data_IF_463906472601
#
_entry.id   IF_463906472601
#
_cell.length_a   1.000
_cell.length_b   1.000
_cell.length_c   1.000
_cell.angle_alpha   90.00
_cell.angle_beta   90.00
_cell.angle_gamma   90.00
#
_symmetry.space_group_name_H-M   'P 1'
#
loop_
_entity.id
_entity.type
_entity.pdbx_description
1 polymer ?
#
# COMPACT_ATOMS: atom_id res chain seq x y z
N UNK A 1 -16.32 1.21 -23.68
CA UNK A 1 -16.11 1.99 -22.52
C UNK A 1 -15.27 0.92 -21.32
N UNK A 2 -14.47 1.30 -20.92
CA UNK A 2 -13.27 0.11 -20.07
C UNK A 2 -13.67 0.89 -18.44
N UNK A 3 -14.06 0.72 -17.60
CA UNK A 3 -14.43 0.91 -16.37
C UNK A 3 -13.13 0.25 -15.52
N UNK A 4 -11.90 0.97 -15.19
CA UNK A 4 -11.18 1.10 -14.54
C UNK A 4 -10.69 1.23 -13.10
N UNK A 5 -11.96 1.67 -12.47
CA UNK A 5 -12.28 2.04 -11.40
C UNK A 5 -13.31 1.21 -10.45
N UNK A 6 -12.59 1.10 -9.28
CA UNK A 6 -13.91 0.73 -7.60
C UNK A 6 -13.53 1.75 -6.91
N UNK A 7 -14.34 1.11 -6.10
CA UNK A 7 -14.32 2.10 -4.71
C UNK A 7 -13.55 1.17 -3.51
N UNK A 8 -13.09 1.47 -2.90
CA UNK A 8 -11.63 0.92 -1.60
C UNK A 8 -11.88 2.34 -0.44
N UNK A 9 -11.89 1.41 0.68
CA UNK A 9 -12.46 2.37 1.77
C UNK A 9 -12.94 4.03 1.50
N UNK A 10 -13.83 4.24 0.60
CA UNK A 10 -14.19 5.38 0.05
C UNK A 10 -13.63 6.22 -0.62
N UNK A 11 -12.99 5.68 -1.30
CA UNK A 11 -11.56 6.32 -2.49
C UNK A 11 -12.14 5.45 -3.60
N UNK A 12 -11.89 6.14 -4.70
CA UNK A 12 -11.60 5.60 -6.01
C UNK A 12 -10.48 5.19 -6.36
N UNK A 13 -10.10 3.61 -6.50
CA UNK A 13 -8.76 3.23 -6.77
C UNK A 13 -8.88 2.24 -7.75
N UNK A 14 -7.81 1.97 -8.54
CA UNK A 14 -7.65 0.75 -9.79
C UNK A 14 -8.00 -0.44 -9.31
N UNK A 15 -8.80 -0.98 -10.47
CA UNK A 15 -9.31 -2.37 -10.48
C UNK A 15 -7.52 -3.43 -10.75
N UNK A 16 -7.60 -4.17 -10.58
CA UNK A 16 -6.41 -5.74 -10.69
C UNK A 16 -4.89 -4.95 -10.61
N UNK A 17 -5.34 -4.18 -9.68
CA UNK A 17 -3.61 -4.09 -8.50
C UNK A 17 -3.28 -5.24 -8.11
N UNK A 18 -1.61 -5.35 -7.62
CA UNK A 18 -1.65 -6.25 -7.31
C UNK A 18 -1.35 -6.23 -5.24
N UNK A 19 -1.64 -5.04 -5.44
CA UNK A 19 -2.22 -4.43 -3.96
C UNK A 19 -2.74 -3.01 -3.74
N UNK A 20 -2.84 -2.18 -2.67
CA UNK A 20 -3.45 -1.21 -1.94
C UNK A 20 -3.40 -0.88 -0.44
N UNK A 21 -2.90 0.36 -0.70
CA UNK A 21 -2.25 0.81 0.54
C UNK A 21 -2.39 2.25 0.79
N UNK A 22 -3.50 2.40 2.04
CA UNK A 22 -4.62 3.42 2.41
C UNK A 22 -3.21 4.09 3.43
N UNK A 23 -3.17 5.31 2.97
CA UNK A 23 -2.03 5.89 3.63
C UNK A 23 -2.22 7.24 4.49
N UNK A 24 -2.25 7.57 5.65
CA UNK A 24 -2.42 9.13 6.20
C UNK A 24 -0.92 9.87 6.42
N UNK A 25 -1.44 11.36 5.51
CA UNK A 25 0.02 12.21 5.73
C UNK A 25 0.61 12.74 6.58
N UNK A 26 1.58 12.59 6.76
CA UNK A 26 2.33 12.98 8.33
C UNK A 26 2.97 14.38 8.20
N UNK A 27 3.88 14.74 7.02
CA UNK A 27 4.20 15.53 6.74
C UNK A 27 4.60 15.64 5.10
N UNK A 28 5.51 16.55 4.85
CA UNK A 28 6.26 17.01 3.32
C UNK A 28 7.13 17.73 3.65
N UNK A 29 8.45 17.55 2.45
CA UNK A 29 9.45 18.28 2.69
C UNK A 29 9.83 18.93 1.00
N UNK A 30 10.01 20.04 1.04
CA UNK A 30 10.44 20.38 -0.22
C UNK A 30 11.73 20.16 -0.49
N UNK A 31 12.12 19.42 -1.52
CA UNK A 31 13.53 18.87 -2.46
C UNK A 31 13.76 19.69 -3.79
N UNK A 32 14.26 20.67 -3.86
CA UNK A 32 14.45 21.15 -5.29
C UNK A 32 13.48 21.62 -6.13
N UNK A 33 12.85 20.99 -6.95
CA UNK A 33 11.86 21.42 -7.47
C UNK A 33 10.99 20.35 -7.24
N UNK A 34 11.22 19.21 -6.40
CA UNK A 34 10.09 18.13 -5.84
C UNK A 34 9.83 18.10 -4.05
N UNK A 35 8.53 17.36 -4.17
CA UNK A 35 8.21 17.38 -2.65
C UNK A 35 8.47 15.82 -2.37
N UNK A 36 9.32 15.62 -1.10
CA UNK A 36 9.06 14.41 -0.42
C UNK A 36 7.84 14.41 0.62
N UNK A 37 7.01 13.39 0.31
CA UNK A 37 5.85 12.99 1.19
C UNK A 37 6.02 11.69 2.10
N UNK A 38 5.79 11.72 3.53
CA UNK A 38 5.81 10.78 4.57
C UNK A 38 4.42 11.37 4.78
N UNK A 39 3.76 9.53 5.28
CA UNK A 39 3.13 9.06 4.96
C UNK A 39 3.10 7.75 6.34
N UNK A 40 2.01 7.54 7.27
CA UNK A 40 1.84 6.65 7.91
C UNK A 40 0.80 5.66 7.11
N UNK A 41 1.01 4.17 6.94
CA UNK A 41 0.38 3.13 6.89
C UNK A 41 -0.46 2.82 7.46
N UNK A 42 -2.10 3.33 7.50
CA UNK A 42 -2.99 2.58 8.18
C UNK A 42 -3.50 1.13 8.03
N UNK A 43 -3.74 1.00 6.62
CA UNK A 43 -4.31 -0.60 5.95
C UNK A 43 -3.34 -0.97 4.90
N UNK A 44 -2.59 -2.08 4.28
CA UNK A 44 -2.47 -2.61 3.31
C UNK A 44 -3.62 -3.89 2.89
N UNK A 45 -3.49 -4.26 1.47
CA UNK A 45 -4.03 -5.54 0.99
C UNK A 45 -3.44 -5.65 -0.08
N UNK A 46 -3.10 -6.95 0.24
CA UNK A 46 -2.47 -7.66 -0.84
C UNK A 46 -3.14 -8.58 -1.61
N UNK A 47 -3.14 -8.36 -3.25
CA UNK A 47 -4.22 -9.44 -4.21
C UNK A 47 -3.46 -10.14 -4.95
N UNK A 48 -2.11 -9.91 -5.09
CA UNK A 48 -1.50 -10.83 -5.42
C UNK A 48 -1.53 -12.33 -4.19
N UNK A 49 -0.84 -13.50 -4.58
CA UNK A 49 -1.17 -14.83 -3.79
C UNK A 49 0.29 -14.65 -3.38
N UNK A 50 1.73 -14.57 -4.20
CA UNK A 50 2.84 -14.71 -4.07
C UNK A 50 3.35 -13.53 -3.40
N UNK A 51 2.28 -13.19 -2.18
CA UNK A 51 3.13 -11.79 -1.03
C UNK A 51 3.73 -12.47 0.13
N UNK A 52 4.96 -12.22 0.38
CA UNK A 52 5.67 -12.20 1.36
C UNK A 52 5.19 -11.11 2.61
N UNK A 53 3.88 -11.72 3.62
CA UNK A 53 3.87 -10.07 4.73
C UNK A 53 4.72 -11.38 6.06
N UNK A 54 4.68 -10.37 6.87
CA UNK A 54 5.72 -10.69 8.22
C UNK A 54 5.37 -12.23 8.92
N UNK A 55 4.01 -12.11 9.14
CA UNK A 55 3.15 -13.48 9.81
C UNK A 55 3.70 -14.61 8.93
N UNK A 56 3.60 -14.37 7.71
CA UNK A 56 3.98 -15.76 6.41
C UNK A 56 5.44 -15.85 6.67
N UNK A 57 6.59 -14.73 7.02
CA UNK A 57 7.73 -15.10 7.28
C UNK A 57 8.46 -15.33 8.45
N UNK A 58 7.49 -14.91 9.60
CA UNK A 58 8.05 -15.57 11.10
C UNK A 58 7.25 -17.02 10.85
N UNK A 59 6.15 -17.35 10.18
CA UNK A 59 5.76 -18.81 10.06
C UNK A 59 6.46 -19.66 9.38
N UNK A 60 7.39 -19.18 8.27
CA UNK A 60 8.07 -20.15 7.24
C UNK A 60 9.48 -19.55 8.15
N UNK A 61 10.04 -19.39 9.21
CA UNK A 61 11.05 -19.28 9.98
C UNK A 61 12.11 -18.29 8.89
N UNK A 62 11.68 -17.87 8.25
CA UNK A 62 12.57 -17.05 7.43
C UNK A 62 12.99 -15.68 8.63
N UNK A 63 12.50 -14.95 9.31
CA UNK A 63 12.61 -14.30 10.25
C UNK A 63 12.45 -14.30 11.88
N UNK A 64 12.53 -13.55 12.60
CA UNK A 64 12.06 -13.84 14.00
C UNK A 64 11.52 -12.19 14.34
N UNK A 65 10.14 -11.83 14.69
CA UNK A 65 9.79 -10.72 15.21
C UNK A 65 9.55 -10.73 16.66
#
# INVERSE_FOLDING_TARGET
NKNFLEEWENYKVLKNVSGRILLNKKSFQKTGDHYLFIFNVIKSKSYNTDYLNLKLLSEKKLIRI
#
